data_IF_062473042829
#
_entry.id   IF_062473042829
#
_cell.length_a   1.000
_cell.length_b   1.000
_cell.length_c   1.000
_cell.angle_alpha   90.00
_cell.angle_beta   90.00
_cell.angle_gamma   90.00
#
_symmetry.space_group_name_H-M   'P 1'
#
loop_
_entity.id
_entity.type
_entity.pdbx_description
1 polymer ?
#
# COMPACT_ATOMS: atom_id res chain seq x y z
N UNK A 1 -31.21 30.49 -21.15
CA UNK A 1 -30.81 32.34 -21.77
C UNK A 1 -31.23 32.94 -20.43
N UNK A 2 -31.11 33.10 -19.90
CA UNK A 2 -31.00 34.73 -19.43
C UNK A 2 -29.28 35.54 -18.97
N UNK A 3 -29.76 36.64 -19.72
CA UNK A 3 -28.94 37.81 -19.52
C UNK A 3 -27.79 38.26 -18.48
N UNK A 4 -26.95 38.68 -18.66
CA UNK A 4 -25.67 39.27 -17.71
C UNK A 4 -25.87 40.54 -17.58
N UNK A 5 -26.16 41.07 -16.62
CA UNK A 5 -26.34 42.24 -15.88
C UNK A 5 -24.91 42.99 -15.39
N UNK A 6 -24.51 44.07 -16.32
CA UNK A 6 -22.98 44.84 -16.09
C UNK A 6 -23.35 45.95 -15.19
N UNK A 7 -22.94 46.10 -13.84
CA UNK A 7 -23.25 47.27 -13.01
C UNK A 7 -21.46 47.89 -12.99
N UNK A 8 -21.28 49.06 -13.60
CA UNK A 8 -20.00 49.74 -13.32
C UNK A 8 -20.36 50.90 -12.45
N UNK A 9 -19.11 51.16 -11.30
CA UNK A 9 -19.34 52.11 -10.71
C UNK A 9 -18.34 52.53 -9.62
N UNK A 10 -17.35 52.50 -9.23
CA UNK A 10 -16.52 53.25 -8.24
C UNK A 10 -16.38 54.12 -8.02
N UNK A 11 -16.62 54.57 -7.18
CA UNK A 11 -15.83 56.25 -6.70
C UNK A 11 -14.72 56.32 -5.97
N UNK A 12 -13.67 56.99 -7.20
CA UNK A 12 -12.02 57.18 -6.32
C UNK A 12 -12.91 58.84 -5.83
N UNK A 13 -12.33 58.94 -4.59
CA UNK A 13 -12.34 59.92 -3.71
C UNK A 13 -12.12 60.21 -2.31
N UNK A 14 -11.32 59.86 -1.98
CA UNK A 14 -11.42 60.17 -0.69
C UNK A 14 -9.74 59.88 -0.06
N UNK A 15 -8.80 60.69 -0.25
CA UNK A 15 -7.46 60.61 0.00
C UNK A 15 -6.70 61.86 -0.11
N UNK A 16 -7.33 63.05 0.79
CA UNK A 16 -6.56 64.21 1.26
C UNK A 16 -7.46 65.06 2.14
N UNK A 17 -6.75 64.61 3.35
CA UNK A 17 -6.62 65.52 4.73
C UNK A 17 -5.92 64.43 5.99
N UNK A 18 -5.38 64.78 6.25
CA UNK A 18 -4.68 64.99 7.40
C UNK A 18 -3.29 64.18 7.82
N UNK A 19 -2.07 65.60 7.18
CA UNK A 19 -1.14 66.24 7.18
C UNK A 19 -0.88 67.53 8.82
N UNK A 20 -1.42 67.17 9.67
CA UNK A 20 -1.41 68.29 10.58
C UNK A 20 -0.10 68.55 11.54
N UNK A 21 0.35 69.52 11.06
CA UNK A 21 1.74 69.56 11.70
C UNK A 21 1.90 68.92 13.51
N UNK A 22 2.37 68.02 14.01
CA UNK A 22 2.53 67.19 15.18
C UNK A 22 2.62 65.69 15.81
N UNK A 23 2.54 65.18 14.17
CA UNK A 23 2.49 63.69 14.33
C UNK A 23 4.47 62.98 14.64
N UNK A 24 4.28 62.53 15.48
CA UNK A 24 5.24 61.66 16.48
C UNK A 24 5.62 61.00 15.01
N UNK A 25 7.02 60.58 14.77
CA UNK A 25 7.33 59.73 13.88
C UNK A 25 6.82 57.77 14.08
N UNK A 26 5.93 57.51 13.51
CA UNK A 26 5.83 55.99 13.68
C UNK A 26 6.63 55.25 14.16
N UNK A 27 6.22 54.09 15.35
CA UNK A 27 7.23 53.73 15.89
C UNK A 27 7.97 52.53 14.82
N UNK A 28 9.26 52.85 14.54
CA UNK A 28 9.95 51.72 14.25
C UNK A 28 9.25 50.22 13.77
N UNK A 29 9.01 49.25 12.33
CA UNK A 29 8.24 48.22 12.74
C UNK A 29 9.30 46.91 13.19
N UNK A 30 8.26 46.41 14.25
CA UNK A 30 8.81 45.13 15.26
C UNK A 30 9.27 44.73 14.34
N UNK A 31 10.49 43.49 14.59
CA UNK A 31 11.25 43.18 13.74
C UNK A 31 10.22 41.53 13.78
N UNK A 32 10.13 40.90 13.09
CA UNK A 32 9.59 39.45 12.71
C UNK A 32 10.24 38.71 13.66
N UNK A 33 9.12 37.78 14.40
CA UNK A 33 9.51 36.76 15.45
C UNK A 33 10.84 35.95 14.24
N UNK A 34 10.98 35.73 13.73
CA UNK A 34 12.05 34.71 12.85
C UNK A 34 13.51 35.92 12.94
N UNK A 35 13.48 37.18 12.62
CA UNK A 35 14.83 37.89 12.91
C UNK A 35 14.89 38.11 14.56
N UNK A 36 14.20 38.18 15.54
CA UNK A 36 14.34 38.30 16.80
C UNK A 36 14.79 36.84 17.11
N UNK A 37 14.14 35.68 16.95
CA UNK A 37 14.90 34.53 16.90
C UNK A 37 16.15 34.26 16.77
N UNK A 38 16.57 34.67 15.65
CA UNK A 38 17.49 34.28 15.04
C UNK A 38 18.70 35.91 15.65
N UNK A 39 18.39 36.66 16.03
CA UNK A 39 19.08 37.61 16.87
C UNK A 39 19.60 36.90 18.14
N UNK A 40 18.27 36.41 19.24
CA UNK A 40 18.18 35.89 20.37
C UNK A 40 19.84 34.41 19.69
N UNK A 41 19.72 33.46 18.89
CA UNK A 41 20.11 32.21 18.59
C UNK A 41 21.48 33.04 18.69
N UNK A 42 22.28 34.02 17.77
CA UNK A 42 23.24 34.59 17.46
C UNK A 42 23.91 35.40 18.54
N UNK A 43 23.20 35.75 19.89
CA UNK A 43 24.05 36.02 21.18
C UNK A 43 24.10 35.00 21.97
N UNK A 44 23.30 34.10 21.87
CA UNK A 44 23.38 32.50 22.84
C UNK A 44 24.23 31.62 22.07
N UNK A 45 25.32 31.59 21.07
CA UNK A 45 26.14 30.95 20.70
C UNK A 45 27.37 32.00 20.46
N UNK A 46 27.50 33.06 20.78
CA UNK A 46 28.99 34.13 21.04
C UNK A 46 28.64 33.79 22.39
N UNK A 47 28.35 33.00 23.48
CA UNK A 47 28.41 33.43 25.00
C UNK A 47 29.72 31.90 25.30
N UNK A 48 30.32 32.04 25.60
CA UNK A 48 31.39 31.15 26.07
C UNK A 48 31.22 30.13 26.68
N UNK A 49 30.32 30.52 27.50
CA UNK A 49 29.48 29.32 28.70
C UNK A 49 28.46 28.75 28.11
N UNK A 50 27.85 28.78 27.07
CA UNK A 50 27.44 28.09 26.20
C UNK A 50 27.59 26.89 25.27
N UNK A 51 29.22 26.45 25.59
CA UNK A 51 29.82 25.73 24.65
C UNK A 51 29.36 24.40 24.97
N UNK A 52 29.19 24.02 25.80
CA UNK A 52 28.30 22.89 26.23
C UNK A 52 27.03 22.34 25.98
N UNK A 53 26.34 23.66 25.32
CA UNK A 53 24.89 23.09 25.28
C UNK A 53 25.15 22.93 23.65
N UNK A 54 26.01 24.05 23.24
CA UNK A 54 26.06 23.58 21.67
C UNK A 54 26.71 21.88 21.20
N UNK A 55 27.74 21.33 22.05
CA UNK A 55 28.23 19.68 21.97
C UNK A 55 27.32 19.30 22.02
N UNK A 56 26.63 19.47 23.00
CA UNK A 56 25.09 18.48 23.85
C UNK A 56 24.12 18.38 22.36
N UNK A 57 24.03 19.19 21.58
CA UNK A 57 22.68 19.46 20.66
C UNK A 57 23.72 19.02 19.48
N UNK A 58 25.10 19.39 18.99
CA UNK A 58 25.70 18.50 18.34
C UNK A 58 25.62 16.75 18.49
N UNK A 59 25.98 16.55 19.56
CA UNK A 59 25.99 15.02 20.14
C UNK A 59 24.57 14.17 19.51
N UNK A 60 23.65 14.99 20.05
CA UNK A 60 21.93 14.65 20.34
C UNK A 60 21.69 14.75 19.12
N UNK A 61 22.03 15.25 17.43
CA UNK A 61 21.81 15.27 16.38
C UNK A 61 22.97 14.18 15.61
N UNK A 62 23.99 14.06 16.02
CA UNK A 62 25.10 12.77 15.34
C UNK A 62 24.40 11.51 16.04
N UNK A 63 23.66 11.35 17.40
CA UNK A 63 23.22 9.84 17.85
C UNK A 63 22.04 10.11 16.59
N UNK A 64 21.60 10.95 16.56
CA UNK A 64 20.05 10.77 15.61
C UNK A 64 20.60 10.49 14.67
N UNK A 65 21.29 10.86 13.58
CA UNK A 65 21.82 10.53 12.54
C UNK A 65 22.19 9.47 12.59
N UNK A 66 22.92 8.73 13.10
CA UNK A 66 23.55 7.42 13.53
C UNK A 66 22.55 6.25 13.96
N UNK A 67 21.77 6.87 14.21
CA UNK A 67 20.34 5.70 15.17
C UNK A 67 19.60 5.76 13.57
N UNK A 68 19.04 6.81 12.73
CA UNK A 68 18.68 7.32 11.69
C UNK A 68 19.19 5.85 10.34
N UNK A 69 20.58 5.80 10.43
CA UNK A 69 21.39 5.17 9.11
C UNK A 69 21.39 3.64 9.68
N UNK A 70 21.36 3.36 11.28
CA UNK A 70 21.48 2.01 11.69
C UNK A 70 19.69 1.56 11.50
N UNK A 71 18.99 2.20 12.08
CA UNK A 71 17.32 1.76 11.35
C UNK A 71 16.90 2.05 9.93
N UNK A 72 17.86 2.15 9.35
CA UNK A 72 17.08 2.53 7.42
C UNK A 72 17.05 0.71 7.24
N UNK A 73 16.07 0.91 6.94
CA UNK A 73 15.64 -0.19 6.12
C UNK A 73 17.02 -0.78 4.79
N UNK A 74 17.36 -2.35 4.93
CA UNK A 74 18.46 -2.42 4.42
C UNK A 74 17.66 -2.42 2.67
N UNK A 75 18.86 -2.28 1.92
CA UNK A 75 18.56 -2.81 0.40
C UNK A 75 18.70 -4.24 0.33
N UNK A 76 17.85 -4.87 -0.35
CA UNK A 76 17.57 -6.30 -0.48
C UNK A 76 18.68 -6.72 -2.02
N UNK A 77 19.95 -7.25 -1.65
CA UNK A 77 20.68 -7.99 -2.04
C UNK A 77 19.58 -8.62 -3.16
N UNK A 78 19.96 -9.12 -4.34
CA UNK A 78 19.94 -9.80 -5.38
C UNK A 78 18.43 -9.12 -5.86
N UNK A 79 17.77 -8.29 -6.02
CA UNK A 79 16.90 -7.64 -6.45
C UNK A 79 17.31 -7.15 -8.06
N UNK A 80 16.61 -7.48 -8.93
CA UNK A 80 16.77 -7.13 -10.25
C UNK A 80 15.28 -6.46 -10.92
N UNK A 81 15.50 -5.71 -12.05
CA UNK A 81 14.10 -5.39 -12.65
C UNK A 81 14.65 -5.61 -13.83
N UNK A 82 13.97 -5.95 -14.85
CA UNK A 82 14.39 -6.39 -16.07
C UNK A 82 12.29 -6.24 -16.88
N UNK A 83 12.79 -5.61 -17.77
CA UNK A 83 11.23 -4.94 -18.62
C UNK A 83 11.82 -4.64 -20.00
N UNK A 84 10.79 -3.77 -20.68
CA UNK A 84 10.66 -2.62 -22.05
C UNK A 84 10.66 -1.63 -21.37
N UNK A 85 10.72 -0.72 -22.09
CA UNK A 85 10.86 0.64 -22.08
C UNK A 85 9.16 1.00 -21.12
N UNK A 86 8.16 0.74 -21.50
CA UNK A 86 7.22 1.08 -21.44
C UNK A 86 7.16 0.82 -19.93
N UNK A 87 7.57 -0.24 -18.97
CA UNK A 87 7.39 -0.71 -18.24
C UNK A 87 8.50 0.29 -16.86
N UNK A 88 9.60 0.76 -17.22
CA UNK A 88 10.31 1.30 -16.45
C UNK A 88 10.05 2.68 -16.58
N UNK A 89 9.19 3.31 -17.38
CA UNK A 89 8.21 4.38 -17.73
C UNK A 89 7.60 4.47 -16.77
N UNK A 90 6.33 3.79 -16.48
CA UNK A 90 4.91 3.57 -15.91
C UNK A 90 4.81 2.65 -14.84
N UNK A 91 5.95 1.76 -14.37
CA UNK A 91 5.90 1.17 -13.80
C UNK A 91 6.94 1.44 -12.43
N UNK A 92 8.00 0.70 -12.62
CA UNK A 92 9.14 1.36 -11.81
C UNK A 92 9.99 1.32 -12.54
N UNK A 93 11.39 2.64 -11.57
CA UNK A 93 12.49 2.69 -12.05
C UNK A 93 13.73 2.28 -12.53
N UNK A 94 14.44 1.47 -13.32
CA UNK A 94 15.28 0.77 -13.91
C UNK A 94 16.49 0.69 -12.73
N UNK A 95 16.84 1.64 -11.78
CA UNK A 95 17.68 1.26 -10.82
C UNK A 95 16.55 1.47 -9.27
N UNK A 96 15.36 1.13 -9.73
CA UNK A 96 14.93 0.89 -8.29
C UNK A 96 15.70 0.20 -7.57
N UNK A 97 15.12 0.03 -6.04
CA UNK A 97 15.86 -1.10 -5.31
C UNK A 97 14.38 -1.30 -3.92
N UNK A 98 14.25 -2.71 -4.24
CA UNK A 98 13.82 -2.93 -2.74
C UNK A 98 14.42 -2.70 -1.60
N UNK A 99 14.03 -2.65 -0.57
CA UNK A 99 13.54 -2.47 0.91
C UNK A 99 13.38 -3.26 1.80
N UNK A 100 14.12 -3.71 2.63
CA UNK A 100 13.44 -4.87 3.66
C UNK A 100 13.04 -4.60 5.23
N UNK A 101 11.91 -3.92 5.42
CA UNK A 101 11.07 -3.14 6.38
C UNK A 101 11.20 -4.37 8.02
N UNK A 102 10.98 -5.64 7.23
CA UNK A 102 10.51 -6.70 8.32
C UNK A 102 11.42 -7.52 7.95
N UNK A 103 12.24 -8.78 8.88
CA UNK A 103 13.22 -9.91 8.37
C UNK A 103 12.89 -10.62 10.01
N UNK A 104 12.85 -12.13 9.55
CA UNK A 104 12.90 -13.09 10.50
C UNK A 104 11.50 -13.42 11.20
N UNK A 105 10.92 -13.07 10.82
CA UNK A 105 9.49 -14.08 10.96
C UNK A 105 9.36 -15.05 10.12
N UNK A 106 8.49 -16.07 10.25
CA UNK A 106 8.09 -17.14 10.12
C UNK A 106 7.42 -16.91 8.67
N UNK A 107 6.33 -17.87 7.56
CA UNK A 107 6.59 -17.58 6.21
C UNK A 107 5.00 -16.51 5.83
N UNK A 108 5.48 -15.28 5.36
CA UNK A 108 4.54 -14.19 5.09
C UNK A 108 3.54 -14.52 4.26
N UNK A 109 2.39 -14.25 4.32
CA UNK A 109 1.57 -13.73 2.79
C UNK A 109 0.26 -12.31 3.41
N UNK A 110 -0.28 -11.60 2.29
CA UNK A 110 -1.98 -11.44 2.10
C UNK A 110 -1.36 -10.06 2.82
N UNK A 111 -0.52 -9.21 2.22
CA UNK A 111 -0.07 -7.58 2.64
C UNK A 111 -1.40 -7.44 2.11
N UNK A 112 -1.83 -6.09 3.25
CA UNK A 112 -3.01 -5.15 2.25
C UNK A 112 -2.63 -3.70 3.39
N UNK A 113 -2.88 -3.30 2.25
CA UNK A 113 -2.46 -1.72 2.67
C UNK A 113 -4.20 -1.06 2.85
N UNK A 114 -4.25 -0.23 4.06
CA UNK A 114 -5.21 0.50 4.39
C UNK A 114 -5.06 1.78 4.34
N UNK A 115 -5.69 2.59 4.21
CA UNK A 115 -5.40 4.30 4.01
C UNK A 115 -6.59 4.73 4.28
N UNK A 116 -5.96 5.41 5.68
CA UNK A 116 -7.20 6.09 6.49
C UNK A 116 -7.03 7.28 6.67
N UNK A 117 -7.35 8.50 6.83
CA UNK A 117 -7.72 9.84 6.82
C UNK A 117 -6.11 10.15 8.04
N UNK A 118 -6.12 9.97 8.67
CA UNK A 118 -4.82 10.29 9.93
C UNK A 118 -3.76 9.31 10.20
N UNK A 119 -3.92 8.06 9.44
CA UNK A 119 -2.51 7.13 9.34
C UNK A 119 -2.45 6.08 8.23
N UNK A 120 -1.99 5.86 7.29
CA UNK A 120 -1.86 4.72 6.61
C UNK A 120 -1.02 3.39 7.58
N UNK A 121 -1.46 2.50 7.09
CA UNK A 121 -0.89 1.46 7.75
C UNK A 121 -0.95 -0.12 6.69
N UNK A 122 0.07 -0.56 6.60
CA UNK A 122 0.28 -1.90 6.25
C UNK A 122 -0.06 -3.01 6.74
N UNK A 123 -1.08 -4.21 6.50
CA UNK A 123 -0.98 -5.07 7.45
C UNK A 123 -0.62 -6.46 6.77
N UNK A 124 -0.08 -7.10 7.27
CA UNK A 124 0.30 -8.59 6.57
C UNK A 124 0.01 -10.16 7.62
N UNK A 125 -0.11 -11.13 6.93
CA UNK A 125 -0.46 -12.25 7.50
C UNK A 125 0.95 -13.40 7.23
N UNK A 126 1.07 -13.42 8.96
CA UNK A 126 2.33 -15.17 9.41
C UNK A 126 1.55 -16.21 9.42
N UNK A 127 1.13 -17.20 8.81
CA UNK A 127 0.41 -18.15 8.49
C UNK A 127 0.84 -19.12 9.74
N UNK A 128 2.03 -19.25 9.89
CA UNK A 128 2.54 -20.45 10.67
C UNK A 128 2.44 -19.74 12.39
N UNK A 129 2.49 -18.55 12.54
CA UNK A 129 2.50 -18.10 13.44
C UNK A 129 0.79 -17.65 14.44
N UNK A 130 -0.05 -17.72 13.47
CA UNK A 130 -1.55 -17.22 13.30
C UNK A 130 -2.11 -15.89 13.65
N UNK A 131 -0.83 -15.10 13.27
CA UNK A 131 -0.79 -13.44 12.98
C UNK A 131 -1.47 -13.07 12.46
N UNK A 132 -1.55 -11.76 12.69
CA UNK A 132 -1.48 -10.47 11.82
C UNK A 132 -1.12 -9.63 12.18
N UNK A 133 -0.01 -8.98 11.72
CA UNK A 133 0.89 -7.93 12.01
C UNK A 133 0.82 -6.41 11.00
N UNK A 134 1.08 -5.44 12.41
CA UNK A 134 0.53 -3.99 11.22
C UNK A 134 2.32 -3.30 11.38
N UNK A 135 2.55 -2.85 9.96
CA UNK A 135 3.69 -2.55 10.24
C UNK A 135 2.98 -0.47 9.62
N UNK A 136 3.77 0.31 10.62
CA UNK A 136 3.37 1.58 9.92
C UNK A 136 4.31 2.17 10.10
N UNK A 137 4.26 3.08 8.79
CA UNK A 137 5.71 3.87 8.34
C UNK A 137 5.89 4.86 9.46
N UNK A 138 6.24 5.03 9.94
CA UNK A 138 7.10 5.95 11.61
C UNK A 138 7.21 7.19 10.43
N UNK A 139 6.38 8.61 10.56
CA UNK A 139 7.25 9.94 10.21
C UNK A 139 7.83 10.31 12.08
N UNK A 140 9.14 10.39 11.28
CA UNK A 140 9.85 11.04 12.34
C UNK A 140 11.24 9.98 13.04
N UNK A 141 11.75 10.51 14.38
CA UNK A 141 12.53 9.99 14.89
C UNK A 141 12.59 8.53 15.59
N UNK A 142 11.07 7.68 15.79
CA UNK A 142 10.95 6.70 15.99
C UNK A 142 10.09 6.03 14.89
N UNK A 143 10.89 5.42 14.08
CA UNK A 143 10.78 3.44 13.16
C UNK A 143 9.82 2.65 14.39
N UNK A 144 8.72 2.93 14.02
CA UNK A 144 7.67 1.36 14.79
C UNK A 144 7.65 0.32 13.89
N UNK A 145 8.53 -0.48 14.58
CA UNK A 145 8.62 -1.98 13.21
C UNK A 145 7.32 -2.61 13.69
N UNK A 146 7.09 -3.70 12.85
CA UNK A 146 6.16 -4.42 12.45
C UNK A 146 5.50 -4.63 13.93
N UNK A 147 4.13 -4.27 14.59
CA UNK A 147 3.86 -4.65 15.86
C UNK A 147 2.40 -6.13 15.43
N UNK A 148 2.40 -6.93 16.57
CA UNK A 148 0.97 -7.61 16.46
C UNK A 148 -0.06 -7.00 16.40
N UNK A 149 -0.95 -7.10 15.12
CA UNK A 149 -1.90 -6.58 15.38
C UNK A 149 -3.19 -7.07 15.76
N UNK A 150 -2.70 -9.02 15.44
CA UNK A 150 -4.26 -9.52 16.03
C UNK A 150 -3.25 -10.90 15.51
N UNK A 151 -3.87 -11.62 17.39
CA UNK A 151 -3.92 -13.33 17.14
C UNK A 151 -4.79 -13.60 16.15
N UNK A 152 -4.56 -14.45 15.35
CA UNK A 152 -5.77 -15.11 15.44
C UNK A 152 -6.00 -16.46 15.45
N UNK A 153 -7.62 -17.18 16.08
CA UNK A 153 -7.52 -18.29 16.31
C UNK A 153 -8.18 -19.43 15.36
N UNK A 154 -7.17 -19.32 14.68
CA UNK A 154 -7.17 -20.17 13.72
C UNK A 154 -6.17 -20.78 12.63
N UNK A 155 -6.27 -20.97 11.32
CA UNK A 155 -5.77 -21.55 10.42
C UNK A 155 -5.89 -20.19 9.82
N UNK A 156 -4.67 -19.51 9.05
CA UNK A 156 -5.00 -18.24 8.32
C UNK A 156 -4.46 -18.46 6.97
N UNK A 157 -5.53 -18.68 6.13
CA UNK A 157 -5.54 -18.80 4.58
C UNK A 157 -5.24 -17.29 3.58
N UNK A 158 -5.61 -16.22 4.22
CA UNK A 158 -6.05 -14.76 3.51
C UNK A 158 -6.29 -14.01 4.55
N UNK A 159 -5.65 -12.86 4.36
CA UNK A 159 -6.18 -11.18 4.68
C UNK A 159 -6.34 -10.59 4.00
N UNK A 160 -7.91 -9.91 3.98
CA UNK A 160 -8.13 -8.66 2.98
C UNK A 160 -9.35 -7.59 3.72
N UNK A 161 -9.06 -6.78 3.11
CA UNK A 161 -9.74 -5.23 3.91
C UNK A 161 -11.52 -5.63 3.48
N UNK A 162 -12.48 -5.17 4.09
CA UNK A 162 -14.18 -5.12 3.85
C UNK A 162 -14.32 -3.44 3.51
N UNK A 163 -15.10 -3.10 3.33
CA UNK A 163 -15.68 -1.59 3.58
C UNK A 163 -15.40 -1.32 5.19
N UNK A 164 -15.45 0.57 5.06
CA UNK A 164 -14.95 0.86 6.19
C UNK A 164 -13.59 0.17 6.68
N UNK A 165 -13.13 -0.68 6.02
CA UNK A 165 -11.20 -0.60 6.64
C UNK A 165 -11.77 -1.88 7.56
N UNK A 166 -12.52 -2.08 7.61
CA UNK A 166 -12.78 -3.79 8.37
C UNK A 166 -11.31 -4.68 7.82
N UNK A 167 -10.99 -5.61 8.68
CA UNK A 167 -10.15 -6.60 8.57
C UNK A 167 -11.40 -7.34 8.27
N UNK A 168 -10.63 -8.73 7.05
CA UNK A 168 -11.56 -9.49 6.85
C UNK A 168 -10.36 -11.00 6.58
N UNK A 169 -10.19 -11.68 7.37
CA UNK A 169 -9.60 -13.16 7.68
C UNK A 169 -10.02 -14.32 6.77
N UNK A 170 -9.62 -15.11 6.26
CA UNK A 170 -9.72 -16.03 5.47
C UNK A 170 -9.65 -17.38 6.38
N UNK A 171 -10.07 -18.64 7.23
CA UNK A 171 -9.67 -19.72 7.54
C UNK A 171 -10.75 -20.72 7.02
N UNK A 172 -9.79 -22.40 7.47
CA UNK A 172 -10.30 -23.08 6.97
C UNK A 172 -12.12 -23.32 6.83
N UNK A 173 -12.69 -22.90 7.76
CA UNK A 173 -13.77 -23.39 8.19
C UNK A 173 -15.00 -21.83 7.91
N UNK A 174 -14.48 -20.52 8.14
CA UNK A 174 -15.06 -19.53 7.74
C UNK A 174 -14.38 -18.03 7.15
N UNK A 175 -15.36 -17.16 6.77
CA UNK A 175 -14.45 -16.30 6.66
C UNK A 175 -15.15 -15.33 7.58
N UNK A 176 -14.16 -14.40 8.32
CA UNK A 176 -14.45 -13.35 9.48
C UNK A 176 -14.02 -11.91 9.10
N UNK A 177 -15.09 -10.97 9.29
CA UNK A 177 -14.71 -9.91 9.69
C UNK A 177 -13.83 -9.26 11.10
N UNK A 178 -13.02 -8.42 11.52
CA UNK A 178 -12.77 -8.13 12.64
C UNK A 178 -12.81 -6.71 12.70
N UNK A 179 -13.73 -5.60 13.16
CA UNK A 179 -13.40 -4.72 13.78
C UNK A 179 -12.26 -4.15 14.42
N UNK A 180 -11.94 -2.66 14.02
CA UNK A 180 -10.68 -2.04 14.99
C UNK A 180 -10.61 -2.16 16.40
N UNK A 181 -11.66 -2.49 17.20
CA UNK A 181 -11.75 -2.74 18.35
C UNK A 181 -12.33 -4.44 19.07
N UNK A 182 -11.82 -5.24 17.83
CA UNK A 182 -11.36 -6.88 18.07
C UNK A 182 -12.72 -7.59 17.77
N UNK A 183 -14.18 -7.00 17.56
CA UNK A 183 -15.28 -7.86 17.24
C UNK A 183 -14.98 -8.30 15.99
N UNK A 184 -15.65 -9.76 16.70
CA UNK A 184 -15.50 -10.40 15.06
C UNK A 184 -17.14 -10.85 14.53
N UNK A 185 -17.49 -10.91 13.32
CA UNK A 185 -18.34 -10.99 12.50
C UNK A 185 -18.43 -12.36 11.52
N UNK A 186 -18.83 -13.04 11.53
CA UNK A 186 -18.87 -14.20 10.68
C UNK A 186 -19.57 -13.58 9.22
N UNK A 187 -18.77 -13.85 7.93
CA UNK A 187 -19.33 -13.33 6.67
C UNK A 187 -20.23 -14.01 6.42
N UNK A 188 -19.31 -15.63 6.84
CA UNK A 188 -19.01 -16.84 5.59
C UNK A 188 -19.04 -18.01 6.66
N UNK A 189 -19.63 -18.87 6.78
CA UNK A 189 -19.62 -20.41 6.30
C UNK A 189 -19.16 -21.08 5.71
N UNK A 190 -17.73 -21.37 5.65
CA UNK A 190 -17.10 -22.32 4.54
C UNK A 190 -15.49 -21.66 4.61
N UNK A 191 -14.96 -22.73 4.06
CA UNK A 191 -13.29 -22.22 3.13
C UNK A 191 -13.20 -21.50 2.59
N UNK A 192 -12.56 -20.28 2.69
CA UNK A 192 -12.04 -19.27 1.50
C UNK A 192 -10.25 -19.22 1.40
N UNK A 193 -10.22 -19.28 -0.01
CA UNK A 193 -8.67 -19.34 -0.46
C UNK A 193 -8.29 -17.79 -1.20
N UNK A 194 -9.27 -17.34 -1.14
CA UNK A 194 -9.13 -15.94 -1.66
C UNK A 194 -10.16 -14.89 -1.75
N UNK A 195 -10.07 -13.63 -1.41
CA UNK A 195 -11.10 -12.58 -1.10
C UNK A 195 -10.89 -12.06 -2.41
N UNK A 196 -11.61 -10.69 -2.96
CA UNK A 196 -11.76 -9.93 -3.38
C UNK A 196 -11.60 -8.55 -2.56
N UNK A 197 -10.75 -7.28 -2.85
CA UNK A 197 -10.82 -5.96 -1.99
C UNK A 197 -12.30 -5.65 -1.88
N UNK A 198 -12.36 -5.19 -1.20
CA UNK A 198 -14.26 -4.96 -0.33
C UNK A 198 -14.89 -6.10 0.15
N UNK A 199 -14.41 -7.49 0.13
CA UNK A 199 -14.70 -8.88 0.52
C UNK A 199 -16.11 -8.82 -0.27
N UNK A 200 -16.52 -8.36 -1.17
CA UNK A 200 -17.35 -8.55 -2.08
C UNK A 200 -17.55 -10.40 -2.76
N UNK A 201 -16.30 -10.55 -3.26
CA UNK A 201 -16.34 -12.02 -3.76
C UNK A 201 -15.25 -12.85 -3.22
N UNK A 202 -15.54 -14.07 -2.53
CA UNK A 202 -14.95 -15.17 -2.26
C UNK A 202 -14.50 -16.39 -3.43
N UNK A 203 -13.11 -16.82 -3.11
CA UNK A 203 -13.00 -17.54 -4.20
C UNK A 203 -12.60 -19.47 -3.29
N UNK A 204 -12.78 -20.26 -3.48
CA UNK A 204 -12.65 -21.50 -2.82
C UNK A 204 -13.10 -22.49 -3.66
N UNK A 205 -13.59 -23.53 -2.73
CA UNK A 205 -14.17 -25.37 -3.10
C UNK A 205 -14.92 -25.24 -2.56
N UNK A 206 -16.20 -26.02 -3.50
CA UNK A 206 -17.21 -26.07 -2.63
C UNK A 206 -17.90 -27.99 -3.51
N UNK A 207 -18.00 -28.44 -2.74
CA UNK A 207 -18.62 -29.96 -3.92
C UNK A 207 -17.47 -30.52 -4.32
N UNK A 208 -16.11 -30.39 -4.20
CA UNK A 208 -15.26 -30.62 -5.57
C UNK A 208 -15.05 -29.67 -6.39
N UNK A 209 -16.00 -28.45 -6.85
CA UNK A 209 -16.05 -27.71 -7.67
C UNK A 209 -15.28 -26.54 -7.38
N UNK A 210 -14.64 -25.91 -8.14
CA UNK A 210 -13.76 -24.49 -7.64
C UNK A 210 -14.93 -23.43 -7.95
N UNK A 211 -15.18 -22.42 -7.36
CA UNK A 211 -15.85 -21.16 -7.27
C UNK A 211 -15.86 -20.36 -7.21
N UNK A 212 -15.69 -19.27 -7.81
CA UNK A 212 -16.15 -17.41 -6.92
C UNK A 212 -18.15 -17.46 -6.99
N UNK A 213 -17.87 -16.98 -5.77
CA UNK A 213 -19.39 -16.70 -4.85
C UNK A 213 -19.78 -15.35 -4.34
N UNK A 214 -20.33 -14.78 -4.49
CA UNK A 214 -20.77 -13.42 -3.88
C UNK A 214 -20.68 -14.30 -1.99
N UNK A 215 -20.90 -13.04 -1.24
CA UNK A 215 -20.45 -13.32 0.32
C UNK A 215 -21.95 -13.50 0.78
N UNK A 216 -22.87 -13.62 -0.07
CA UNK A 216 -23.83 -14.33 -0.18
C UNK A 216 -24.52 -16.17 -0.19
N UNK A 217 -23.72 -16.11 -0.58
CA UNK A 217 -23.46 -17.40 -1.30
C UNK A 217 -23.77 -17.58 -2.77
N UNK A 218 -23.99 -16.48 -3.61
CA UNK A 218 -24.35 -16.94 -5.12
C UNK A 218 -23.19 -17.28 -5.65
N UNK A 219 -23.61 -18.40 -6.83
CA UNK A 219 -22.30 -18.77 -6.89
C UNK A 219 -22.25 -17.41 -8.14
N UNK A 220 -21.16 -16.94 -9.00
CA UNK A 220 -20.30 -15.89 -9.31
C UNK A 220 -20.40 -16.63 -10.99
N UNK A 221 -18.82 -17.85 -11.09
CA UNK A 221 -18.46 -18.17 -11.64
C UNK A 221 -18.02 -20.28 -11.37
N UNK A 222 -18.05 -20.65 -11.81
CA UNK A 222 -17.20 -21.92 -11.47
C UNK A 222 -15.78 -22.20 -12.14
N UNK A 223 -14.60 -22.36 -11.36
CA UNK A 223 -13.72 -22.00 -12.21
C UNK A 223 -12.59 -23.31 -12.58
N UNK A 224 -11.91 -23.30 -13.50
CA UNK A 224 -11.09 -25.05 -14.55
C UNK A 224 -10.13 -25.29 -13.01
N UNK A 225 -9.88 -23.98 -11.97
CA UNK A 225 -8.82 -24.15 -10.86
C UNK A 225 -8.87 -23.44 -9.55
N UNK A 226 -8.34 -24.27 -8.72
CA UNK A 226 -8.39 -22.99 -7.31
C UNK A 226 -7.94 -21.79 -7.10
N UNK A 227 -8.89 -20.91 -7.06
CA UNK A 227 -8.19 -19.72 -6.61
C UNK A 227 -7.70 -19.19 -5.50
N UNK A 228 -6.70 -18.59 -6.10
CA UNK A 228 -5.71 -18.28 -4.65
C UNK A 228 -5.22 -16.72 -4.49
N UNK A 229 -5.93 -16.27 -5.70
CA UNK A 229 -6.43 -14.35 -5.48
C UNK A 229 -7.35 -14.41 -6.17
N UNK A 230 -7.71 -13.05 -5.86
CA UNK A 230 -8.69 -12.19 -6.79
C UNK A 230 -8.60 -10.63 -6.85
N UNK A 231 -9.01 -10.38 -7.99
CA UNK A 231 -8.69 -9.01 -8.45
C UNK A 231 -9.35 -8.56 -9.30
N UNK A 232 -10.18 -7.54 -9.28
CA UNK A 232 -10.93 -6.51 -10.29
C UNK A 232 -10.09 -5.55 -10.84
N UNK A 233 -10.72 -5.40 -12.24
CA UNK A 233 -10.47 -4.28 -12.86
C UNK A 233 -10.10 -3.13 -12.66
N UNK A 234 -10.12 -1.86 -13.00
CA UNK A 234 -9.99 -0.46 -12.55
C UNK A 234 -12.01 -0.24 -12.73
N UNK A 235 -12.54 -0.87 -13.95
CA UNK A 235 -14.14 -0.45 -14.09
C UNK A 235 -15.02 -1.65 -14.02
N UNK A 236 -14.12 -2.54 -13.00
CA UNK A 236 -15.17 -3.75 -12.95
C UNK A 236 -15.89 -4.85 -13.84
N UNK A 237 -15.19 -4.47 -14.96
CA UNK A 237 -15.79 -5.71 -15.81
C UNK A 237 -15.03 -6.49 -16.01
N UNK A 238 -13.63 -6.91 -15.31
CA UNK A 238 -12.88 -8.16 -15.30
C UNK A 238 -12.32 -7.88 -13.97
N UNK A 239 -12.79 -9.68 -13.51
CA UNK A 239 -12.56 -10.32 -12.56
C UNK A 239 -10.89 -11.06 -13.10
N UNK A 240 -9.71 -11.27 -12.37
CA UNK A 240 -8.83 -11.68 -12.76
C UNK A 240 -8.63 -12.24 -11.42
N UNK A 241 -8.22 -13.72 -11.88
CA UNK A 241 -8.01 -14.76 -10.44
C UNK A 241 -6.51 -14.97 -10.91
N UNK A 242 -5.94 -15.42 -10.09
CA UNK A 242 -4.79 -16.44 -10.15
C UNK A 242 -5.12 -18.04 -9.12
N UNK A 243 -4.71 -19.41 -10.07
CA UNK A 243 -3.89 -20.56 -9.38
C UNK A 243 -2.57 -20.89 -9.19
N UNK A 244 -2.49 -21.59 -8.98
CA UNK A 244 -1.19 -22.31 -8.92
C UNK A 244 -0.54 -22.06 -10.40
N UNK A 245 -0.76 -21.97 -11.15
CA UNK A 245 -0.69 -22.32 -12.74
C UNK A 245 -0.68 -21.27 -13.93
N UNK A 246 -1.42 -20.18 -13.30
CA UNK A 246 -1.93 -19.05 -14.26
C UNK A 246 -2.58 -18.04 -13.58
N UNK A 247 -2.79 -17.17 -14.48
CA UNK A 247 -3.78 -15.57 -13.93
C UNK A 247 -4.52 -16.10 -15.15
N UNK A 248 -5.96 -15.50 -14.63
CA UNK A 248 -7.28 -15.82 -15.65
C UNK A 248 -8.04 -14.76 -15.39
N UNK A 249 -8.69 -14.15 -16.43
CA UNK A 249 -9.63 -13.30 -16.47
C UNK A 249 -11.20 -13.94 -16.96
N UNK A 250 -12.05 -13.44 -16.04
CA UNK A 250 -13.09 -13.60 -16.36
C UNK A 250 -14.00 -12.11 -16.48
N UNK A 251 -14.32 -12.31 -18.21
CA UNK A 251 -15.69 -11.09 -18.16
C UNK A 251 -16.96 -10.77 -17.53
N UNK A 252 -17.06 -10.01 -16.29
CA UNK A 252 -17.84 -9.77 -15.76
C UNK A 252 -18.93 -8.83 -16.09
N UNK A 253 -20.13 -9.00 -16.07
CA UNK A 253 -21.16 -8.04 -15.72
C UNK A 253 -21.42 -7.45 -14.08
N UNK A 254 -22.72 -6.52 -14.00
CA UNK A 254 -23.18 -6.09 -12.37
C UNK A 254 -23.49 -7.71 -11.48
N UNK A 255 -23.56 -8.31 -12.33
CA UNK A 255 -24.31 -9.60 -11.09
C UNK A 255 -23.35 -10.78 -11.52
N UNK A 256 -22.86 -11.28 -12.82
CA UNK A 256 -22.39 -12.58 -13.25
C UNK A 256 -21.31 -12.40 -14.00
N UNK A 257 -20.30 -13.34 -13.61
CA UNK A 257 -19.47 -13.28 -14.70
C UNK A 257 -19.21 -14.44 -15.44
N UNK A 258 -18.64 -14.33 -16.81
CA UNK A 258 -19.18 -15.47 -17.72
C UNK A 258 -17.61 -16.48 -17.48
N UNK A 259 -17.23 -17.48 -18.29
CA UNK A 259 -16.83 -18.30 -18.63
C UNK A 259 -15.44 -18.11 -18.73
N UNK A 260 -14.44 -18.61 -17.66
CA UNK A 260 -12.76 -17.63 -17.38
C UNK A 260 -12.51 -18.02 -18.86
N UNK A 261 -11.75 -16.75 -19.18
CA UNK A 261 -10.50 -16.84 -20.24
C UNK A 261 -8.98 -16.92 -19.68
N UNK A 262 -8.28 -17.56 -20.19
CA UNK A 262 -6.84 -17.37 -19.86
C UNK A 262 -6.49 -16.42 -20.13
N UNK A 263 -6.24 -15.49 -18.99
CA UNK A 263 -5.67 -13.96 -19.53
C UNK A 263 -4.69 -13.40 -19.86
N UNK A 264 -3.63 -14.67 -19.69
CA UNK A 264 -2.38 -14.82 -20.21
C UNK A 264 -1.86 -16.63 -20.31
N UNK A 265 -1.49 -16.81 -21.85
CA UNK A 265 -0.27 -17.92 -21.49
C UNK A 265 1.20 -17.30 -20.95
N UNK A 266 1.49 -16.87 -20.14
CA UNK A 266 2.55 -16.86 -19.23
C UNK A 266 3.03 -17.96 -18.60
N UNK A 267 3.59 -18.70 -18.99
CA UNK A 267 4.07 -19.31 -18.69
C UNK A 267 4.87 -18.67 -17.70
N UNK A 268 4.64 -17.90 -17.10
CA UNK A 268 4.99 -17.64 -15.59
C UNK A 268 5.48 -18.50 -15.24
N UNK A 269 6.74 -19.05 -15.42
CA UNK A 269 6.98 -20.35 -14.41
C UNK A 269 6.25 -21.66 -14.01
N UNK A 270 6.13 -22.44 -14.37
CA UNK A 270 5.74 -24.06 -14.01
C UNK A 270 6.00 -24.28 -12.63
N UNK A 271 6.25 -23.52 -11.56
CA UNK A 271 6.55 -23.41 -10.66
C UNK A 271 5.20 -24.01 -9.79
N UNK A 272 5.05 -25.44 -9.37
CA UNK A 272 4.20 -25.40 -8.62
C UNK A 272 4.23 -25.05 -7.58
N UNK A 273 4.20 -23.72 -7.42
CA UNK A 273 4.08 -23.11 -5.90
C UNK A 273 2.76 -23.57 -5.07
N UNK A 274 2.19 -24.75 -4.68
CA UNK A 274 1.49 -24.78 -3.62
C UNK A 274 0.86 -23.90 -2.56
N UNK A 275 1.55 -22.42 -2.28
CA UNK A 275 1.70 -21.54 -1.17
C UNK A 275 0.85 -20.70 -1.75
N UNK A 276 0.77 -19.52 -1.04
CA UNK A 276 -0.10 -17.89 -1.07
C UNK A 276 0.36 -17.75 -2.48
N UNK A 277 -0.22 -16.85 -3.17
CA UNK A 277 -0.18 -16.54 -4.56
C UNK A 277 -0.58 -15.21 -4.17
N UNK A 278 0.33 -13.84 -4.64
CA UNK A 278 -0.31 -12.20 -4.38
C UNK A 278 -0.98 -11.92 -6.20
N UNK A 279 -1.99 -10.95 -5.98
CA UNK A 279 -2.38 -10.04 -7.18
C UNK A 279 -2.82 -9.06 -6.84
N UNK A 280 -2.47 -8.39 -7.81
CA UNK A 280 -3.29 -6.99 -7.70
C UNK A 280 -3.27 -6.55 -9.44
N UNK A 281 -4.40 -5.35 -8.99
CA UNK A 281 -4.47 -4.20 -10.74
C UNK A 281 -4.45 -2.98 -10.00
N UNK A 282 -4.11 -2.22 -11.03
CA UNK A 282 -3.52 -0.58 -10.67
C UNK A 282 -5.11 -0.03 -11.54
N UNK A 283 -4.53 1.30 -11.12
CA UNK A 283 -5.47 2.14 -11.97
C UNK A 283 -5.45 2.12 -13.80
N UNK A 284 -4.34 1.31 -14.40
CA UNK A 284 -4.40 1.48 -15.73
C UNK A 284 -4.38 0.14 -16.02
N UNK A 285 -5.13 -0.43 -15.05
CA UNK A 285 -5.67 -2.16 -15.53
C UNK A 285 -4.43 -2.77 -15.80
N UNK A 286 -3.03 -2.39 -15.36
CA UNK A 286 -1.55 -3.53 -15.26
C UNK A 286 -1.87 -4.52 -14.16
N UNK A 287 -2.01 -5.78 -14.43
CA UNK A 287 -1.77 -6.82 -13.12
C UNK A 287 -0.76 -7.09 -12.67
N UNK A 288 -0.54 -7.50 -11.59
CA UNK A 288 0.70 -7.60 -11.05
C UNK A 288 0.52 -9.02 -10.69
N UNK A 289 1.19 -9.74 -10.29
CA UNK A 289 1.42 -11.30 -10.04
C UNK A 289 2.46 -11.95 -9.53
N UNK A 290 2.93 -12.78 -8.50
CA UNK A 290 3.73 -13.03 -7.68
C UNK A 290 4.20 -14.46 -8.65
N UNK A 291 5.35 -14.65 -8.69
CA UNK A 291 5.83 -15.80 -9.26
C UNK A 291 7.03 -16.78 -8.63
N UNK A 292 7.33 -17.63 -8.60
CA UNK A 292 8.60 -18.06 -7.90
C UNK A 292 9.74 -17.36 -8.00
N UNK A 293 10.16 -16.52 -8.61
CA UNK A 293 11.62 -15.66 -9.11
C UNK A 293 11.00 -14.20 -8.85
N UNK A 294 10.15 -14.17 -8.46
CA UNK A 294 9.57 -12.39 -8.26
C UNK A 294 7.80 -12.31 -9.00
N UNK A 295 7.63 -10.90 -8.71
CA UNK A 295 6.71 -10.23 -9.34
C UNK A 295 6.67 -9.99 -10.47
N UNK A 296 5.61 -10.53 -11.56
CA UNK A 296 5.61 -10.19 -13.11
C UNK A 296 4.45 -9.07 -13.22
N UNK A 297 4.65 -8.26 -14.00
CA UNK A 297 3.68 -7.60 -14.35
C UNK A 297 3.26 -7.12 -15.90
N UNK A 298 2.02 -7.43 -16.07
CA UNK A 298 1.61 -7.20 -17.05
C UNK A 298 0.86 -6.51 -17.33
N UNK A 299 0.16 -5.87 -18.78
CA UNK A 299 -0.44 -5.04 -19.49
C UNK A 299 -2.21 -5.81 -19.42
N UNK A 300 -3.01 -5.15 -19.27
CA UNK A 300 -4.36 -5.79 -19.45
C UNK A 300 -4.31 -6.99 -20.21
N UNK A 301 -4.09 -6.83 -21.36
CA UNK A 301 -4.74 -7.56 -22.55
C UNK A 301 -3.44 -8.96 -21.99
N UNK A 302 -2.90 -8.79 -21.08
CA UNK A 302 -1.85 -10.41 -20.27
C UNK A 302 -0.28 -10.64 -21.50
N UNK A 303 0.05 -8.97 -21.53
CA UNK A 303 1.38 -9.22 -22.30
C UNK A 303 2.11 -8.92 -21.31
N UNK A 304 3.03 -9.42 -21.08
CA UNK A 304 4.35 -9.50 -19.88
C UNK A 304 5.14 -7.98 -19.97
N UNK A 305 4.88 -6.89 -19.63
CA UNK A 305 5.34 -5.67 -19.45
C UNK A 305 6.87 -6.00 -18.61
N UNK A 306 7.04 -6.29 -17.80
CA UNK A 306 8.44 -6.73 -17.20
C UNK A 306 8.28 -7.62 -15.66
N UNK A 307 9.74 -7.52 -15.21
CA UNK A 307 9.57 -8.68 -13.92
C UNK A 307 10.29 -7.80 -13.09
N UNK A 308 9.93 -7.86 -11.75
CA UNK A 308 10.75 -7.58 -10.27
C UNK A 308 11.41 -9.16 -9.75
N UNK A 309 12.68 -9.55 -10.12
CA UNK A 309 13.10 -10.47 -9.42
C UNK A 309 13.85 -10.41 -8.19
N UNK A 310 13.35 -11.56 -7.19
CA UNK A 310 13.56 -11.30 -5.72
C UNK A 310 14.46 -12.81 -6.14
N UNK A 311 15.21 -12.95 -4.91
CA UNK A 311 15.95 -14.31 -3.96
C UNK A 311 15.39 -14.78 -3.19
N UNK A 312 13.86 -14.62 -2.96
CA UNK A 312 13.27 -15.36 -2.25
C UNK A 312 12.09 -15.25 -2.79
N UNK A 313 11.11 -16.82 -2.56
CA UNK A 313 9.87 -16.35 -3.50
C UNK A 313 8.59 -15.56 -2.85
N UNK A 314 8.16 -14.34 -3.67
CA UNK A 314 7.00 -13.57 -2.65
C UNK A 314 5.93 -14.67 -3.09
N UNK A 315 4.81 -14.50 -1.52
CA UNK A 315 3.71 -15.16 -1.28
C UNK A 315 2.97 -13.82 -1.44
N UNK A 316 2.72 -12.74 -1.41
CA UNK A 316 1.92 -11.68 -1.38
C UNK A 316 2.61 -10.85 -2.24
N UNK A 317 0.99 -9.86 -2.42
CA UNK A 317 1.69 -7.79 -3.25
C UNK A 317 0.48 -7.54 -2.82
N UNK A 318 0.75 -5.84 -2.22
CA UNK A 318 -0.22 -5.18 -2.05
C UNK A 318 0.09 -3.40 -2.66
N UNK A 319 -0.12 -3.12 -3.81
CA UNK A 319 -0.34 -1.82 -4.50
C UNK A 319 -0.98 -0.32 -2.90
N UNK A 320 0.00 0.42 -2.80
CA UNK A 320 -0.19 1.62 -1.90
C UNK A 320 -0.29 2.68 -2.58
N UNK A 321 -1.02 3.55 -1.72
CA UNK A 321 -1.35 4.58 -2.52
C UNK A 321 -0.09 6.24 -2.30
N UNK A 322 0.87 5.25 -1.30
CA UNK A 322 2.05 6.08 -1.47
C UNK A 322 3.03 6.43 -2.26
N UNK A 323 2.88 5.34 -3.56
CA UNK A 323 3.61 5.13 -4.85
C UNK A 323 4.35 3.61 -4.09
N UNK A 324 4.24 2.94 -3.82
CA UNK A 324 5.11 1.57 -3.30
C UNK A 324 4.45 0.88 -3.80
N UNK A 325 4.81 -0.82 -4.01
CA UNK A 325 4.37 -2.27 -3.73
C UNK A 325 4.98 -2.55 -2.42
N UNK A 326 4.38 -3.71 -1.70
CA UNK A 326 4.44 -3.84 -0.88
C UNK A 326 4.58 -5.72 -1.05
N UNK A 327 5.66 -6.31 -0.49
CA UNK A 327 5.94 -7.46 -0.75
C UNK A 327 6.19 -9.00 0.21
N UNK A 328 5.87 -9.45 0.49
CA UNK A 328 5.54 -10.31 1.58
C UNK A 328 6.41 -11.68 0.90
N UNK A 329 7.07 -12.56 1.06
CA UNK A 329 8.43 -13.54 0.83
C UNK A 329 8.40 -14.62 1.82
N UNK A 330 7.89 -15.86 1.34
CA UNK A 330 8.15 -17.16 2.05
C UNK A 330 9.40 -17.15 3.17
N UNK A 331 10.50 -16.74 3.01
CA UNK A 331 11.82 -16.45 3.94
C UNK A 331 10.96 -15.30 5.40
N UNK A 332 10.00 -15.16 5.52
CA UNK A 332 9.40 -14.52 6.15
C UNK A 332 10.04 -12.62 6.31
N UNK A 333 10.17 -11.88 4.74
CA UNK A 333 10.23 -11.04 4.89
C UNK A 333 9.34 -9.85 4.05
N UNK A 334 8.96 -8.45 4.62
CA UNK A 334 8.19 -7.54 4.49
C UNK A 334 9.16 -6.96 3.61
N UNK A 335 8.86 -6.68 1.79
CA UNK A 335 9.36 -5.40 1.07
C UNK A 335 9.02 -4.91 0.78
N UNK A 336 9.84 -3.76 0.70
CA UNK A 336 8.94 -2.30 0.03
C UNK A 336 10.05 -1.66 -1.47
N UNK A 337 9.09 -1.71 -2.59
CA UNK A 337 9.28 -1.09 -3.59
C UNK A 337 8.81 -0.13 -4.06
N UNK A 338 9.84 0.85 -4.28
CA UNK A 338 9.03 2.37 -4.84
C UNK A 338 8.69 2.18 -6.31
N UNK A 339 7.77 2.37 -6.91
CA UNK A 339 6.81 2.35 -8.10
C UNK A 339 6.78 3.72 -8.65
N UNK A 340 5.94 3.85 -9.61
CA UNK A 340 6.11 5.15 -10.49
C UNK A 340 4.43 5.61 -9.65
N UNK A 341 4.35 7.20 -9.53
CA UNK A 341 3.05 7.46 -8.80
C UNK A 341 1.49 7.16 -9.65
N UNK A 342 1.78 7.10 -10.98
CA UNK A 342 0.89 6.18 -11.95
C UNK A 342 0.20 4.76 -11.18
N UNK A 343 1.00 4.00 -10.61
CA UNK A 343 0.70 3.01 -10.21
C UNK A 343 0.06 2.99 -8.89
N UNK A 344 -1.31 2.72 -8.74
CA UNK A 344 -1.90 2.97 -7.47
C UNK A 344 -3.16 2.02 -7.43
N UNK A 345 -3.38 1.25 -6.30
CA UNK A 345 -4.69 0.65 -6.09
C UNK A 345 -6.14 0.85 -6.87
N UNK A 346 -6.37 -0.13 -7.26
CA UNK A 346 -8.33 -0.75 -7.69
C UNK A 346 -8.89 -0.05 -6.26
#
# INVERSE_FOLDING_TARGET
MPRRRNTPGGPAAFAAYANGPGAAPPPPPRPSKAKAAAAYASRFVKSPDNWWLLLLLASAALYAQLLDAALAPKALEGFAVTGDAKFYRDVVARHAKARVLVDGLGPLSSPVWRAHDDANDLLFAEASAQRVWRHEDGTGLVRVGASVFLDATGPLACVATAEADALVLCGDQNVVTVADDGTRETLWAGAATAISRGATLLGGERNGTFVVEHRNGTAVAALAALPLALAFSPDAKTLYFRSSAAVYALACDAATCNTPRLATRPRIHESGSKGPAGLAVDGAGRVYTTSENGVAVLAPEGTLLGVLKLDDTPTGLALATDAHMYITTAGGRLLRVPVRRGVRPV
#
